data_IF_505659807696
#
_entry.id   IF_505659807696
#
_cell.length_a   1.000
_cell.length_b   1.000
_cell.length_c   1.000
_cell.angle_alpha   90.00
_cell.angle_beta   90.00
_cell.angle_gamma   90.00
#
_symmetry.space_group_name_H-M   'P 1'
#
loop_
_entity.id
_entity.type
_entity.pdbx_description
1 polymer ?
#
# COMPACT_ATOMS: atom_id res chain seq x y z
N UNK A 1 -10.67 2.44 -18.80
CA UNK A 1 -10.27 1.15 -19.08
C UNK A 1 -9.58 1.01 -20.57
N UNK A 2 -8.42 -0.03 -21.00
CA UNK A 2 -7.89 -0.54 -22.22
C UNK A 2 -8.82 -1.82 -22.87
N UNK A 3 -9.67 -1.40 -24.00
CA UNK A 3 -9.93 -3.04 -24.27
C UNK A 3 -8.76 -3.94 -24.62
N UNK A 4 -8.48 -5.22 -24.21
CA UNK A 4 -7.70 -6.08 -24.70
C UNK A 4 -8.18 -7.43 -25.33
N UNK A 5 -7.89 -8.15 -26.34
CA UNK A 5 -8.83 -9.72 -26.70
C UNK A 5 -7.34 -10.47 -25.74
N UNK A 6 -7.88 -11.15 -25.49
CA UNK A 6 -7.00 -12.19 -24.57
C UNK A 6 -7.72 -13.68 -24.75
N UNK A 7 -6.62 -14.90 -25.15
CA UNK A 7 -7.15 -15.81 -25.28
C UNK A 7 -7.10 -16.95 -24.26
N UNK A 8 -8.03 -17.39 -23.73
CA UNK A 8 -7.64 -18.43 -22.40
C UNK A 8 -7.91 -20.44 -22.96
N UNK A 9 -7.41 -21.03 -22.28
CA UNK A 9 -7.75 -22.26 -22.36
C UNK A 9 -8.94 -22.84 -21.89
N UNK A 10 -9.76 -23.51 -22.36
CA UNK A 10 -10.70 -24.13 -22.09
C UNK A 10 -11.05 -24.19 -20.13
N UNK A 11 -9.98 -24.61 -19.76
CA UNK A 11 -9.54 -25.10 -18.34
C UNK A 11 -9.47 -23.79 -17.81
N UNK A 12 -8.83 -22.86 -18.00
CA UNK A 12 -8.76 -21.48 -17.70
C UNK A 12 -10.21 -20.95 -17.76
N UNK A 13 -11.07 -20.65 -18.68
CA UNK A 13 -11.80 -20.24 -18.62
C UNK A 13 -13.52 -21.11 -17.51
N UNK A 14 -13.30 -22.09 -17.63
CA UNK A 14 -13.62 -22.68 -16.77
C UNK A 14 -13.73 -22.53 -15.24
N UNK A 15 -12.27 -22.35 -14.80
CA UNK A 15 -12.32 -21.74 -13.71
C UNK A 15 -11.74 -20.84 -13.13
N UNK A 16 -12.27 -19.80 -14.21
CA UNK A 16 -12.25 -18.16 -13.88
C UNK A 16 -13.64 -18.35 -14.02
N UNK A 17 -14.67 -18.76 -14.26
CA UNK A 17 -16.44 -18.60 -14.76
C UNK A 17 -16.36 -19.80 -13.03
N UNK A 18 -16.06 -20.42 -12.52
CA UNK A 18 -16.32 -20.83 -11.37
C UNK A 18 -16.17 -20.24 -10.05
N UNK A 19 -15.06 -19.44 -9.80
CA UNK A 19 -14.38 -18.77 -9.39
C UNK A 19 -15.00 -17.06 -9.27
N UNK A 20 -15.71 -16.64 -10.11
CA UNK A 20 -16.74 -15.22 -10.62
C UNK A 20 -17.98 -15.87 -10.01
N UNK A 21 -18.04 -16.60 -10.16
CA UNK A 21 -19.55 -17.08 -9.51
C UNK A 21 -19.72 -17.37 -7.90
N UNK A 22 -18.73 -18.10 -7.34
CA UNK A 22 -18.35 -18.60 -5.98
C UNK A 22 -18.20 -17.33 -5.16
N UNK A 23 -17.42 -15.89 -6.14
CA UNK A 23 -16.91 -14.70 -5.51
C UNK A 23 -18.24 -14.05 -5.24
N UNK A 24 -19.02 -13.96 -6.45
CA UNK A 24 -19.93 -13.20 -6.43
C UNK A 24 -19.77 -11.75 -7.90
N UNK A 25 -18.57 -11.78 -8.23
CA UNK A 25 -18.01 -10.95 -9.30
C UNK A 25 -17.76 -11.06 -10.83
N UNK A 26 -17.63 -10.17 -11.41
CA UNK A 26 -17.60 -10.47 -12.95
C UNK A 26 -15.69 -11.44 -13.24
N UNK A 27 -16.33 -12.17 -14.36
CA UNK A 27 -14.76 -12.59 -14.77
C UNK A 27 -13.88 -11.65 -15.04
N UNK A 28 -14.32 -10.72 -16.03
CA UNK A 28 -13.01 -9.43 -15.71
C UNK A 28 -12.89 -8.93 -14.58
N UNK A 29 -13.45 -8.75 -14.00
CA UNK A 29 -12.68 -8.40 -11.75
C UNK A 29 -11.72 -9.12 -11.83
N UNK A 30 -11.80 -10.48 -12.07
CA UNK A 30 -10.91 -11.43 -11.55
C UNK A 30 -9.51 -11.54 -12.35
N UNK A 31 -9.91 -11.53 -13.25
CA UNK A 31 -8.59 -11.01 -14.43
C UNK A 31 -7.74 -9.82 -14.20
N UNK A 32 -8.09 -8.67 -13.37
CA UNK A 32 -7.96 -7.28 -13.31
C UNK A 32 -6.90 -7.51 -11.64
N UNK A 33 -7.90 -7.91 -10.66
CA UNK A 33 -7.25 -8.93 -9.49
C UNK A 33 -5.71 -9.31 -9.50
N UNK A 34 -6.05 -10.15 -10.45
CA UNK A 34 -4.81 -11.36 -10.71
C UNK A 34 -3.60 -10.93 -11.41
N UNK A 35 -3.94 -9.97 -12.48
CA UNK A 35 -3.23 -8.70 -12.73
C UNK A 35 -2.57 -8.06 -12.31
N UNK A 36 -3.15 -7.03 -11.74
CA UNK A 36 -2.31 -6.20 -10.28
C UNK A 36 -1.77 -7.18 -9.77
N UNK A 37 -2.02 -8.21 -9.28
CA UNK A 37 -1.25 -9.16 -8.03
C UNK A 37 0.13 -9.28 -8.78
N UNK A 38 0.05 -9.70 -10.09
CA UNK A 38 1.33 -10.08 -10.77
C UNK A 38 2.30 -8.99 -11.08
N UNK A 39 1.67 -7.47 -11.51
CA UNK A 39 2.64 -6.66 -11.16
C UNK A 39 3.27 -6.18 -10.14
N UNK A 40 2.52 -5.88 -9.02
CA UNK A 40 2.77 -5.62 -7.63
C UNK A 40 3.44 -6.54 -7.30
N UNK A 41 3.75 -8.18 -7.57
CA UNK A 41 4.94 -8.88 -6.69
C UNK A 41 5.86 -8.96 -7.97
N UNK A 42 6.30 -8.19 -8.87
CA UNK A 42 7.40 -7.63 -9.75
C UNK A 42 8.41 -7.15 -9.26
N UNK A 43 9.90 -7.79 -9.14
CA UNK A 43 10.97 -6.51 -8.66
C UNK A 43 10.98 -5.43 -8.84
N UNK A 44 10.43 -5.00 -9.86
CA UNK A 44 11.00 -4.06 -10.82
C UNK A 44 9.73 -2.66 -9.82
N UNK A 45 8.41 -3.09 -9.04
CA UNK A 45 7.45 -2.17 -8.49
C UNK A 45 8.05 -2.05 -6.90
N UNK A 46 8.67 -3.50 -6.42
CA UNK A 46 9.31 -3.43 -5.02
C UNK A 46 10.32 -1.86 -5.17
N UNK A 47 11.37 -2.44 -6.36
CA UNK A 47 12.67 -1.76 -6.30
C UNK A 47 12.02 -0.47 -6.43
N UNK A 48 11.27 0.07 -7.17
CA UNK A 48 10.33 1.38 -7.47
C UNK A 48 9.79 2.01 -6.03
N UNK A 49 9.37 1.30 -5.14
CA UNK A 49 9.04 1.32 -4.09
C UNK A 49 9.74 1.98 -3.20
N UNK A 50 10.63 1.11 -2.85
CA UNK A 50 11.96 1.44 -2.17
C UNK A 50 12.58 2.44 -2.63
N UNK A 51 12.77 2.82 -3.39
CA UNK A 51 13.83 4.25 -4.61
C UNK A 51 13.27 5.38 -3.75
N UNK A 52 12.01 4.82 -3.97
CA UNK A 52 10.75 6.06 -3.42
C UNK A 52 11.17 6.86 -2.16
N UNK A 53 11.07 5.72 -1.40
CA UNK A 53 11.26 5.78 0.12
C UNK A 53 12.96 5.78 0.57
N UNK A 54 14.03 5.42 0.01
CA UNK A 54 15.33 6.04 0.14
C UNK A 54 15.79 7.07 -0.18
N UNK A 55 14.33 7.83 -1.69
CA UNK A 55 14.57 9.11 -1.88
C UNK A 55 13.89 10.26 -0.46
N UNK A 56 13.67 9.52 0.22
CA UNK A 56 13.16 10.28 1.33
C UNK A 56 14.02 10.29 2.39
N UNK A 57 14.89 9.33 2.22
CA UNK A 57 15.78 9.20 3.45
C UNK A 57 16.80 10.57 3.13
N UNK A 58 16.94 11.42 4.69
CA UNK A 58 17.72 12.67 4.78
C UNK A 58 17.15 13.75 4.54
N UNK A 59 16.15 13.79 3.92
CA UNK A 59 15.56 14.97 2.95
C UNK A 59 14.34 15.88 4.77
N UNK A 60 14.37 14.78 5.57
CA UNK A 60 13.19 15.66 6.60
C UNK A 60 14.49 15.94 7.76
N UNK A 61 14.86 17.04 8.64
CA UNK A 61 15.71 17.10 9.70
C UNK A 61 14.37 17.49 10.78
N UNK A 62 14.48 16.68 11.99
CA UNK A 62 13.74 17.54 13.01
C UNK A 62 14.47 18.25 14.05
N UNK A 63 15.83 18.14 13.58
CA UNK A 63 16.92 18.98 14.73
C UNK A 63 16.85 18.17 16.30
N UNK A 64 16.30 17.12 15.89
CA UNK A 64 16.50 16.01 17.17
C UNK A 64 17.37 15.20 17.17
N UNK A 65 18.28 14.71 17.40
CA UNK A 65 19.33 13.65 17.22
C UNK A 65 18.85 12.14 17.48
N UNK A 66 18.09 11.85 18.37
CA UNK A 66 17.70 10.59 19.14
C UNK A 66 16.38 10.42 18.63
N UNK A 67 15.27 11.36 18.25
CA UNK A 67 14.26 11.01 17.89
C UNK A 67 14.24 9.50 17.18
N UNK A 68 14.67 9.39 16.72
CA UNK A 68 14.22 7.73 15.91
C UNK A 68 14.37 6.75 17.32
N UNK A 69 15.13 7.18 18.03
CA UNK A 69 15.26 5.65 19.34
C UNK A 69 13.63 6.36 20.26
N UNK A 70 13.73 7.73 20.59
CA UNK A 70 12.71 8.23 21.79
C UNK A 70 11.27 8.50 21.20
N UNK A 71 11.12 8.10 20.09
CA UNK A 71 9.66 8.95 19.39
C UNK A 71 8.67 9.00 20.18
N UNK A 72 8.55 7.84 21.12
CA UNK A 72 7.33 7.90 21.85
C UNK A 72 7.27 8.35 23.14
N UNK A 73 8.43 9.22 23.09
CA UNK A 73 9.01 9.89 24.62
C UNK A 73 8.90 11.21 24.11
N UNK A 74 9.01 11.67 22.85
CA UNK A 74 9.00 13.10 22.02
C UNK A 74 7.09 12.90 21.75
N UNK A 75 6.70 12.32 21.30
CA UNK A 75 5.48 12.36 20.85
C UNK A 75 4.67 12.80 22.05
N UNK A 76 4.90 11.64 23.26
CA UNK A 76 3.60 11.82 24.65
C UNK A 76 4.11 13.63 25.62
N UNK A 77 5.22 13.68 25.16
CA UNK A 77 5.84 15.43 25.36
C UNK A 77 4.75 16.23 25.03
N UNK A 78 4.87 16.43 23.64
CA UNK A 78 3.97 17.07 22.52
C UNK A 78 2.66 17.04 23.11
N UNK A 79 1.84 15.92 23.44
CA UNK A 79 0.79 15.72 23.51
C UNK A 79 0.11 16.38 24.55
N UNK A 80 1.47 16.23 25.85
CA UNK A 80 1.56 16.59 26.91
C UNK A 80 0.80 18.23 27.13
N UNK A 81 1.93 18.99 26.14
CA UNK A 81 2.39 19.79 26.38
C UNK A 81 0.58 20.88 25.62
N UNK A 82 0.37 20.11 24.64
CA UNK A 82 -0.99 20.14 23.76
C UNK A 82 -2.56 20.30 24.41
N UNK A 83 -2.44 19.05 25.40
CA UNK A 83 -3.57 18.90 26.35
C UNK A 83 -3.62 19.73 27.54
N UNK A 84 -2.30 20.30 27.77
CA UNK A 84 -2.09 21.66 29.07
C UNK A 84 -2.82 23.18 28.30
N UNK A 85 -2.31 23.44 27.05
CA UNK A 85 -2.86 24.59 26.46
C UNK A 85 -4.25 24.46 26.31
N UNK A 86 -5.04 23.26 26.29
CA UNK A 86 -6.14 23.09 25.93
C UNK A 86 -7.15 23.16 27.18
N UNK A 87 -6.68 22.85 28.44
CA UNK A 87 -7.55 22.98 29.41
C UNK A 87 -8.12 24.58 30.09
N UNK A 88 -9.30 24.62 30.22
CA UNK A 88 -9.67 25.93 30.75
C UNK A 88 -9.23 26.32 32.01
N UNK A 89 -9.01 27.62 32.64
CA UNK A 89 -8.84 27.57 34.25
C UNK A 89 -9.62 27.70 34.93
#
# INVERSE_FOLDING_TARGET
>A
MVRKQIQFTRRQANALGREAARRKVSESELVREAVDRLIRAEPAARDEAWDRILSLSGKFRSGLHDLSVEHDRYYADDLWEEIQKKRPR
#
